data_IF_580877525823
#
_entry.id   IF_580877525823
#
_cell.length_a   1.000
_cell.length_b   1.000
_cell.length_c   1.000
_cell.angle_alpha   90.00
_cell.angle_beta   90.00
_cell.angle_gamma   90.00
#
_symmetry.space_group_name_H-M   'P 1'
#
loop_
_entity.id
_entity.type
_entity.pdbx_description
1 polymer ?
#
# COMPACT_ATOMS: atom_id res chain seq x y z
N UNK A 1 -12.00 7.89 9.34
CA UNK A 1 -10.97 8.25 8.29
C UNK A 1 -9.60 8.13 8.35
N UNK A 2 -9.22 6.99 7.53
CA UNK A 2 -7.80 6.71 7.35
C UNK A 2 -6.26 8.10 7.67
N UNK A 3 -5.95 8.30 8.57
CA UNK A 3 -5.00 9.29 8.47
C UNK A 3 -3.87 8.84 8.02
N UNK A 4 -2.52 9.78 7.66
CA UNK A 4 -1.26 9.42 7.33
C UNK A 4 -0.50 8.04 8.21
N UNK A 5 -1.08 8.40 9.59
CA UNK A 5 -0.13 7.13 10.06
C UNK A 5 -1.00 5.56 9.65
N UNK A 6 -2.32 5.79 9.69
CA UNK A 6 -2.77 4.25 9.29
C UNK A 6 -2.05 3.97 8.11
N UNK A 7 -2.62 4.65 6.83
CA UNK A 7 -1.94 4.56 5.94
C UNK A 7 -0.36 3.89 5.75
N UNK A 8 0.48 4.59 6.52
CA UNK A 8 1.59 4.06 6.68
C UNK A 8 2.06 2.54 6.97
N UNK A 9 0.95 2.73 8.39
CA UNK A 9 1.12 1.26 9.02
C UNK A 9 0.69 0.45 7.78
N UNK A 10 0.11 0.46 7.42
CA UNK A 10 -1.24 -0.52 6.40
C UNK A 10 0.17 -1.13 5.33
N UNK A 11 0.93 0.15 5.11
CA UNK A 11 2.06 -0.19 4.15
C UNK A 11 2.97 -0.85 4.42
N UNK A 12 3.30 -0.68 6.31
CA UNK A 12 4.32 -1.50 6.55
C UNK A 12 4.24 -3.13 6.71
N UNK A 13 2.69 -3.37 6.94
CA UNK A 13 2.16 -4.48 6.57
C UNK A 13 2.12 -5.60 5.32
N UNK A 14 1.62 -4.87 4.35
CA UNK A 14 1.77 -5.34 2.94
C UNK A 14 0.30 -4.97 2.87
N UNK A 15 -0.56 -4.25 3.58
CA UNK A 15 -2.05 -4.33 3.32
C UNK A 15 -2.55 -2.90 2.54
N UNK A 16 -3.60 -3.66 1.50
CA UNK A 16 -3.74 -2.22 1.12
C UNK A 16 -4.89 -0.95 1.48
N UNK A 17 -4.56 0.11 1.57
CA UNK A 17 -5.44 0.58 2.61
C UNK A 17 -6.83 1.21 1.69
N UNK A 18 -6.77 1.03 0.31
CA UNK A 18 -7.95 1.14 -0.40
C UNK A 18 -9.08 -0.34 -0.27
N UNK A 19 -8.66 -1.22 -0.52
CA UNK A 19 -9.74 -2.48 -0.16
C UNK A 19 -9.20 -3.13 0.70
N UNK A 20 -7.88 -3.23 1.30
CA UNK A 20 -7.91 -3.95 2.19
C UNK A 20 -6.74 -5.40 1.94
N UNK A 21 -6.90 -5.24 0.62
CA UNK A 21 -6.06 -6.68 -0.38
C UNK A 21 -4.48 -6.90 0.28
N UNK A 22 -4.00 -7.48 -0.37
CA UNK A 22 -2.38 -7.73 -0.19
C UNK A 22 -1.60 -7.10 -1.22
N UNK A 23 -0.36 -6.30 -0.49
CA UNK A 23 0.07 -5.32 -1.61
C UNK A 23 1.29 -6.50 -1.65
N UNK A 24 1.65 -6.16 -3.31
CA UNK A 24 3.47 -6.81 -3.88
C UNK A 24 4.01 -5.80 -3.65
N UNK A 25 5.49 -6.07 -3.19
CA UNK A 25 6.79 -5.68 -3.35
C UNK A 25 7.14 -5.35 -4.89
N UNK A 26 7.43 -4.33 -5.09
CA UNK A 26 8.57 -4.21 -6.56
C UNK A 26 8.99 -3.29 -6.17
N UNK A 27 10.45 -3.07 -7.30
CA UNK A 27 11.24 -2.16 -7.38
C UNK A 27 10.79 -0.96 -6.73
N UNK A 28 10.91 -0.73 -5.56
CA UNK A 28 10.48 1.35 -4.85
C UNK A 28 9.09 1.20 -4.86
N UNK A 29 8.77 -0.19 -5.61
CA UNK A 29 7.08 0.60 -5.39
C UNK A 29 5.82 -0.46 -4.69
N UNK A 30 4.70 -0.13 -4.18
CA UNK A 30 3.76 -1.16 -3.63
C UNK A 30 2.87 -1.32 -4.94
N UNK A 31 2.33 -2.45 -4.48
CA UNK A 31 1.17 -2.65 -5.57
C UNK A 31 0.11 -3.38 -5.12
N UNK A 32 -1.05 -3.44 -5.18
CA UNK A 32 -2.51 -3.87 -4.73
C UNK A 32 -2.67 -5.40 -5.92
N UNK A 33 -2.92 -6.32 -5.81
CA UNK A 33 -3.09 -7.35 -6.46
C UNK A 33 -4.17 -7.73 -6.79
N UNK A 34 -5.47 -6.99 -5.82
CA UNK A 34 -6.91 -7.31 -5.72
C UNK A 34 -8.06 -5.80 -6.67
N UNK A 35 -6.78 -4.66 -6.21
CA UNK A 35 -7.79 -3.43 -7.03
C UNK A 35 -6.69 -2.48 -7.61
N UNK A 36 -5.69 -3.11 -7.82
CA UNK A 36 -4.80 -2.03 -8.40
C UNK A 36 -4.81 -0.72 -7.84
N UNK A 37 -4.62 -0.04 -6.90
CA UNK A 37 -3.79 0.31 -5.92
C UNK A 37 -2.42 0.09 -6.59
N UNK A 38 -1.72 1.24 -6.43
CA UNK A 38 -0.12 1.50 -6.30
C UNK A 38 0.11 2.51 -6.20
N UNK A 39 1.74 2.29 -4.94
CA UNK A 39 2.57 3.52 -4.75
C UNK A 39 3.66 3.57 -5.06
N UNK A 40 4.64 4.63 -5.13
CA UNK A 40 5.68 4.79 -5.54
C UNK A 40 6.62 5.17 -4.76
N UNK A 41 7.38 5.06 -3.79
CA UNK A 41 8.28 5.96 -3.00
C UNK A 41 9.27 6.19 -3.60
N UNK A 42 9.39 7.55 -3.70
CA UNK A 42 10.53 8.60 -3.82
C UNK A 42 11.47 8.95 -3.38
N UNK A 43 12.28 8.23 -2.53
CA UNK A 43 13.70 8.54 -2.06
C UNK A 43 14.28 10.11 -2.36
#
# INVERSE_FOLDING_TARGET
MATRDDILKLLEVGVCPECGGKLIHTEGCVECSVCGWSLCEEA
#
